data_IF_838414761028
#
_entry.id   IF_838414761028
#
_cell.length_a   1.000
_cell.length_b   1.000
_cell.length_c   1.000
_cell.angle_alpha   90.00
_cell.angle_beta   90.00
_cell.angle_gamma   90.00
#
_symmetry.space_group_name_H-M   'P 1'
#
loop_
_entity.id
_entity.type
_entity.pdbx_description
1 polymer ?
#
# COMPACT_ATOMS: atom_id res chain seq x y z
N UNK A 1 25.36 -9.73 13.49
CA UNK A 1 25.83 -8.74 12.59
C UNK A 1 24.53 -8.55 11.21
N UNK A 2 23.56 -9.17 11.13
CA UNK A 2 22.15 -8.77 10.38
C UNK A 2 21.23 -8.21 11.48
N UNK A 3 21.37 -8.19 12.02
CA UNK A 3 20.54 -7.55 13.48
C UNK A 3 20.72 -6.17 13.84
N UNK A 4 21.91 -5.41 13.13
CA UNK A 4 22.61 -4.31 13.25
C UNK A 4 22.38 -3.56 12.43
N UNK A 5 21.33 -4.04 11.02
CA UNK A 5 21.41 -3.29 9.77
C UNK A 5 19.73 -3.43 9.41
N UNK A 6 18.73 -4.68 10.16
CA UNK A 6 17.00 -4.76 10.11
C UNK A 6 16.51 -3.52 10.79
N UNK A 7 17.33 -2.50 11.67
CA UNK A 7 16.79 -1.20 12.46
C UNK A 7 17.10 -0.04 11.62
N UNK A 8 18.09 -0.07 10.54
CA UNK A 8 18.66 1.29 10.19
C UNK A 8 17.35 2.05 9.86
N UNK A 9 17.04 3.77 9.97
CA UNK A 9 16.26 4.54 9.60
C UNK A 9 16.29 4.55 8.34
N UNK A 10 17.57 4.36 7.46
CA UNK A 10 17.74 4.53 6.04
C UNK A 10 16.56 3.65 5.33
N UNK A 11 16.34 2.44 6.15
CA UNK A 11 15.54 1.46 4.94
C UNK A 11 14.13 1.47 5.33
N UNK A 12 13.96 2.77 6.40
CA UNK A 12 12.93 3.15 6.68
C UNK A 12 12.11 4.85 5.75
N UNK A 13 13.15 5.35 5.34
CA UNK A 13 13.00 6.34 4.47
C UNK A 13 13.29 5.86 2.62
N UNK A 14 14.11 4.45 2.87
CA UNK A 14 14.10 3.94 1.37
C UNK A 14 12.88 3.18 1.13
N UNK A 15 12.08 2.34 1.97
CA UNK A 15 10.80 1.82 1.70
C UNK A 15 9.76 2.81 1.83
N UNK A 16 9.26 3.32 2.64
CA UNK A 16 8.36 4.23 3.09
C UNK A 16 8.40 5.39 2.51
N UNK A 17 9.68 6.50 1.98
CA UNK A 17 9.20 7.60 1.31
C UNK A 17 9.82 7.46 -0.32
N UNK A 18 10.62 6.75 -0.39
CA UNK A 18 11.12 6.71 -1.70
C UNK A 18 10.58 5.44 -2.68
N UNK A 19 10.54 4.02 -2.44
CA UNK A 19 9.82 2.89 -3.21
C UNK A 19 8.18 3.46 -2.98
N UNK A 20 7.81 3.60 -1.72
CA UNK A 20 6.24 3.65 -2.24
C UNK A 20 5.72 5.15 -2.41
N UNK A 21 6.86 6.21 -2.18
CA UNK A 21 6.49 7.20 -3.59
C UNK A 21 6.02 7.44 -5.01
N UNK A 22 7.20 6.35 -5.56
CA UNK A 22 7.24 5.81 -6.92
C UNK A 22 6.08 5.14 -7.25
N UNK A 23 5.89 3.63 -6.40
CA UNK A 23 4.81 2.33 -6.62
C UNK A 23 3.34 3.25 -6.30
N UNK A 24 3.49 4.31 -5.67
CA UNK A 24 1.77 5.52 -5.79
C UNK A 24 1.80 6.10 -7.28
N UNK A 25 3.01 6.61 -7.28
CA UNK A 25 3.23 7.17 -8.75
C UNK A 25 2.64 6.48 -10.04
N UNK A 26 3.58 5.09 -10.15
CA UNK A 26 3.30 4.48 -11.21
C UNK A 26 1.82 3.94 -11.46
N UNK A 27 1.22 3.82 -10.07
CA UNK A 27 -0.18 2.75 -10.00
C UNK A 27 -1.13 4.01 -10.48
N UNK A 28 -1.39 5.56 -10.05
CA UNK A 28 -2.04 6.48 -10.57
C UNK A 28 -2.02 7.37 -11.71
N UNK A 29 -0.82 6.88 -12.38
CA UNK A 29 -0.30 7.53 -13.58
C UNK A 29 -0.73 6.37 -14.01
N UNK A 30 -0.09 5.05 -14.40
CA UNK A 30 -0.96 3.96 -14.93
C UNK A 30 0.13 3.99 -16.56
N UNK A 31 1.61 4.28 -16.62
CA UNK A 31 2.18 3.72 -17.61
C UNK A 31 1.82 2.51 -18.45
N UNK A 32 2.20 2.96 -19.84
CA UNK A 32 1.86 1.75 -20.54
C UNK A 32 2.73 0.33 -20.07
N UNK A 33 4.45 0.49 -19.24
CA UNK A 33 4.63 -0.91 -18.93
C UNK A 33 4.57 -1.41 -17.48
N UNK A 34 2.82 -0.52 -17.02
CA UNK A 34 2.36 -1.00 -15.61
C UNK A 34 1.15 -2.07 -16.09
N UNK A 35 1.19 -2.20 -17.12
CA UNK A 35 -0.13 -2.86 -17.88
C UNK A 35 0.03 -4.59 -17.47
N UNK A 36 -0.58 -5.27 -17.17
CA UNK A 36 -0.99 -6.69 -16.85
C UNK A 36 0.03 -6.89 -15.03
N UNK A 37 0.41 -5.54 -14.10
CA UNK A 37 1.40 -5.79 -12.90
C UNK A 37 0.62 -4.92 -11.94
N UNK A 38 -0.30 -4.49 -12.04
CA UNK A 38 -1.03 -3.28 -11.41
C UNK A 38 -0.91 -3.91 -10.17
N UNK A 39 -1.79 -4.98 -10.05
CA UNK A 39 -1.93 -5.85 -8.69
C UNK A 39 -0.75 -6.24 -8.10
N UNK A 40 0.49 -6.49 -8.85
CA UNK A 40 1.36 -6.34 -7.89
C UNK A 40 2.42 -5.49 -7.19
N UNK A 41 2.38 -4.14 -8.25
CA UNK A 41 2.24 -2.91 -7.79
C UNK A 41 1.77 -2.36 -6.19
N UNK A 42 0.02 -2.67 -6.52
CA UNK A 42 -0.68 -2.72 -5.38
C UNK A 42 0.00 -3.54 -4.34
N UNK A 43 0.08 -4.65 -4.57
CA UNK A 43 0.69 -6.18 -3.35
C UNK A 43 2.28 -4.93 -2.29
N UNK A 44 3.31 -4.57 -3.31
CA UNK A 44 4.14 -3.78 -2.93
C UNK A 44 3.37 -2.34 -2.50
N UNK A 45 2.92 -1.79 -2.36
CA UNK A 45 2.21 -0.90 -1.74
C UNK A 45 1.54 -1.20 -0.37
N UNK A 46 0.74 -2.33 -0.25
CA UNK A 46 -0.12 -2.42 0.79
C UNK A 46 1.44 -3.21 1.66
N UNK A 47 2.47 -4.05 1.53
CA UNK A 47 3.27 -4.62 2.10
C UNK A 47 3.95 -3.95 2.87
N UNK A 48 4.27 -2.77 1.94
CA UNK A 48 5.39 -1.17 2.73
C UNK A 48 4.45 -0.68 3.84
N UNK A 49 2.69 -0.70 3.84
CA UNK A 49 1.73 0.06 4.03
C UNK A 49 1.82 -0.88 5.71
N UNK A 50 1.79 -2.47 5.04
CA UNK A 50 1.35 -2.78 6.48
C UNK A 50 2.87 -3.09 7.77
N UNK A 51 3.48 -3.42 6.90
CA UNK A 51 4.84 -3.32 7.59
C UNK A 51 5.27 -1.93 8.17
N UNK A 52 5.47 -1.29 7.95
CA UNK A 52 5.84 0.27 8.55
C UNK A 52 5.02 1.23 9.16
N UNK A 53 3.59 1.14 8.33
CA UNK A 53 2.53 1.84 9.10
C UNK A 53 2.04 0.88 10.30
N UNK A 54 1.27 -0.29 9.66
CA UNK A 54 0.96 -1.05 11.10
C UNK A 54 1.51 -1.72 11.53
N UNK A 55 2.63 -2.32 11.44
CA UNK A 55 3.93 -2.80 12.25
C UNK A 55 3.08 -4.18 12.11
N UNK A 56 2.05 -5.02 10.86
CA UNK A 56 1.91 -6.04 10.87
C UNK A 56 3.10 -6.94 10.08
N UNK A 57 3.29 -8.24 10.62
CA UNK A 57 3.90 -9.14 9.62
C UNK A 57 3.24 -9.98 8.71
N UNK A 58 3.83 -10.17 7.47
CA UNK A 58 3.15 -10.72 6.46
C UNK A 58 4.06 -12.28 6.32
N UNK A 59 2.90 -12.84 5.70
CA UNK A 59 3.46 -14.36 5.25
C UNK A 59 4.97 -14.18 4.02
N UNK A 60 5.77 -15.00 4.36
CA UNK A 60 6.70 -15.39 2.97
C UNK A 60 6.28 -14.97 1.55
N UNK A 61 6.92 -14.07 1.08
CA UNK A 61 6.82 -14.09 -0.42
C UNK A 61 5.32 -12.72 -0.68
N UNK A 62 4.61 -12.61 0.49
CA UNK A 62 3.78 -10.73 0.55
C UNK A 62 2.64 -11.37 0.38
N UNK A 63 2.43 -12.46 -0.97
CA UNK A 63 1.12 -12.35 -1.88
C UNK A 63 0.14 -13.21 -0.25
N UNK A 64 0.40 -13.50 0.58
CA UNK A 64 -0.37 -14.50 1.53
C UNK A 64 -1.24 -13.59 2.50
N UNK A 65 -2.47 -13.70 3.05
CA UNK A 65 -2.78 -13.40 4.45
C UNK A 65 -1.90 -12.96 5.44
N UNK A 66 -1.91 -11.74 5.86
CA UNK A 66 -1.38 -11.12 7.07
C UNK A 66 -1.25 -12.26 8.61
N UNK A 67 -0.03 -12.68 8.80
CA UNK A 67 0.08 -13.58 10.02
C UNK A 67 -0.89 -13.16 11.09
N UNK A 68 -1.60 -13.85 11.77
CA UNK A 68 -2.14 -13.59 13.12
C UNK A 68 -1.62 -12.81 14.31
N UNK A 69 -2.08 -11.86 14.27
CA UNK A 69 -0.87 -11.03 15.23
C UNK A 69 -1.36 -9.99 16.28
N UNK A 70 -1.70 -9.94 17.82
CA UNK A 70 -2.20 -9.12 18.88
C UNK A 70 -2.23 -7.76 18.29
N UNK A 71 -3.09 -7.29 18.78
CA UNK A 71 -2.90 -5.66 18.34
C UNK A 71 -2.01 -4.56 19.53
N UNK A 72 -2.00 -4.00 19.35
CA UNK A 72 -0.72 -3.15 20.31
C UNK A 72 -1.69 -2.56 21.24
N UNK A 73 -0.90 -2.94 22.94
CA UNK A 73 -2.20 -2.55 23.43
C UNK A 73 -1.98 -0.60 24.16
N UNK A 74 -0.98 0.05 24.02
CA UNK A 74 -1.16 1.20 24.19
C UNK A 74 -1.78 1.77 22.77
N UNK A 75 -1.01 1.44 21.62
CA UNK A 75 -2.37 1.76 20.35
C UNK A 75 -3.14 0.16 19.35
N UNK A 76 -4.77 1.16 19.49
CA UNK A 76 -5.69 -0.09 19.22
C UNK A 76 -5.39 -0.37 17.84
N UNK A 77 -4.88 0.98 16.86
CA UNK A 77 -4.93 0.89 15.26
C UNK A 77 -3.76 0.93 14.85
N UNK A 78 -3.20 -0.49 14.98
CA UNK A 78 -1.38 -0.99 15.35
C UNK A 78 -1.78 -2.79 15.63
N UNK A 79 -0.72 -3.19 15.17
CA UNK A 79 -0.20 -4.47 15.35
C UNK A 79 0.99 -4.64 16.23
N UNK A 80 0.94 -5.08 17.05
CA UNK A 80 2.11 -5.32 18.27
C UNK A 80 3.23 -5.60 17.66
N UNK A 81 4.10 -5.04 17.52
CA UNK A 81 5.49 -5.04 16.58
C UNK A 81 6.22 -6.38 17.09
N UNK A 82 6.21 -7.31 16.47
CA UNK A 82 7.07 -8.63 16.66
C UNK A 82 8.69 -8.52 16.35
N UNK A 83 9.00 -8.51 17.44
CA UNK A 83 10.16 -8.52 17.72
C UNK A 83 10.78 -9.85 17.10
N UNK A 84 11.09 -10.05 15.73
CA UNK A 84 11.54 -11.01 14.95
C UNK A 84 13.14 -11.13 14.09
N UNK A 85 13.89 -10.02 15.54
CA UNK A 85 15.02 -9.80 15.05
C UNK A 85 15.86 -11.10 14.54
N UNK A 86 15.47 -12.18 15.40
CA UNK A 86 16.15 -13.34 15.08
C UNK A 86 15.45 -13.99 13.77
N UNK A 87 14.81 -13.83 12.90
CA UNK A 87 14.28 -14.04 11.67
C UNK A 87 13.91 -13.60 10.74
N UNK A 88 14.98 -12.64 10.55
CA UNK A 88 15.16 -11.81 9.07
C UNK A 88 14.58 -12.45 7.47
N UNK A 89 14.59 -13.88 7.52
CA UNK A 89 14.31 -14.49 6.07
C UNK A 89 12.80 -15.08 6.26
N UNK A 90 12.68 -14.68 7.41
CA UNK A 90 10.75 -15.35 7.30
C UNK A 90 9.96 -13.51 7.83
N UNK A 91 10.28 -12.33 7.33
CA UNK A 91 9.97 -11.12 7.43
C UNK A 91 10.44 -10.65 8.73
N UNK A 92 11.03 -11.33 9.40
CA UNK A 92 11.96 -10.72 10.51
C UNK A 92 13.27 -9.52 10.46
N UNK A 93 12.63 -8.47 10.03
CA UNK A 93 13.51 -7.10 9.86
C UNK A 93 12.28 -5.68 10.39
N UNK A 94 11.11 -5.85 11.18
CA UNK A 94 10.07 -5.26 11.42
C UNK A 94 10.72 -3.87 12.05
N UNK A 95 10.90 -2.97 12.14
CA UNK A 95 11.03 -2.06 12.77
C UNK A 95 10.28 -2.04 13.96
N UNK A 96 11.43 -2.04 15.13
CA UNK A 96 10.40 -1.77 16.55
C UNK A 96 9.71 -0.35 16.60
N UNK A 97 9.74 0.39 15.71
CA UNK A 97 8.97 1.60 15.74
C UNK A 97 8.37 2.28 14.50
N UNK A 98 6.93 2.04 14.05
CA UNK A 98 6.18 2.15 13.09
C UNK A 98 6.39 3.53 12.48
N UNK A 99 6.37 3.65 11.23
CA UNK A 99 6.48 5.07 10.47
C UNK A 99 5.24 5.88 9.87
N UNK A 100 5.22 6.79 9.97
CA UNK A 100 4.10 7.41 9.38
C UNK A 100 4.47 8.02 8.34
N UNK A 101 5.68 8.31 7.12
CA UNK A 101 6.17 8.20 6.33
C UNK A 101 4.83 7.80 5.11
N UNK A 102 4.48 6.61 5.01
CA UNK A 102 3.31 6.21 3.57
C UNK A 102 2.17 7.15 4.01
N UNK A 103 1.78 7.46 5.69
CA UNK A 103 0.26 8.38 5.64
C UNK A 103 0.71 9.70 5.02
N UNK A 104 1.71 10.09 5.91
CA UNK A 104 2.00 11.41 5.10
C UNK A 104 2.33 11.77 3.32
N UNK A 105 2.53 10.97 3.02
CA UNK A 105 2.64 11.19 1.59
C UNK A 105 1.35 11.07 1.19
N UNK A 106 0.68 9.83 1.44
CA UNK A 106 -0.90 9.59 0.78
C UNK A 106 -1.99 10.97 1.12
N UNK A 107 -1.35 11.72 2.34
CA UNK A 107 -2.06 12.91 2.64
C UNK A 107 -1.66 13.92 2.23
N UNK A 108 -0.71 14.07 1.15
CA UNK A 108 -0.44 15.01 0.35
C UNK A 108 -0.99 15.22 -0.86
N UNK A 109 -1.40 14.19 -1.38
CA UNK A 109 -2.25 13.57 -2.65
C UNK A 109 -3.07 14.05 -2.74
N UNK A 110 -3.97 15.11 -4.25
CA UNK A 110 -4.97 15.01 -4.35
C UNK A 110 -6.29 14.20 -4.36
N UNK A 111 -7.25 14.61 -3.52
CA UNK A 111 -8.46 13.90 -3.28
C UNK A 111 -8.39 12.84 -2.02
N UNK A 112 -7.06 13.35 -1.47
CA UNK A 112 -6.48 12.50 -0.25
C UNK A 112 -6.21 13.44 0.73
N UNK A 113 -7.51 13.74 2.18
CA UNK A 113 -6.94 14.74 3.25
C UNK A 113 -6.91 13.03 4.44
N UNK A 114 -6.57 13.79 5.46
CA UNK A 114 -5.94 13.37 6.88
C UNK A 114 -6.82 12.27 7.41
N UNK A 115 -8.45 12.48 7.15
CA UNK A 115 -9.62 11.65 7.22
C UNK A 115 -9.27 9.89 6.40
N UNK A 116 -9.00 10.52 5.37
CA UNK A 116 -9.18 9.30 4.03
C UNK A 116 -7.84 8.49 4.29
N UNK A 117 -6.48 8.63 5.05
CA UNK A 117 -6.03 7.99 5.35
C UNK A 117 -6.44 7.21 6.74
N UNK A 118 -6.94 8.06 7.97
CA UNK A 118 -7.30 7.09 9.29
C UNK A 118 -8.24 6.59 8.54
N UNK A 119 -9.26 6.71 7.64
CA UNK A 119 -10.10 5.64 7.16
C UNK A 119 -9.57 4.20 6.63
N UNK A 120 -8.09 4.32 5.84
CA UNK A 120 -7.67 3.25 4.97
C UNK A 120 -7.14 2.67 6.15
N UNK A 121 -6.28 3.22 7.53
CA UNK A 121 -5.82 2.92 8.52
C UNK A 121 -6.49 2.01 9.35
N UNK A 122 -8.10 2.36 9.71
CA UNK A 122 -9.29 1.44 10.30
C UNK A 122 -9.38 0.46 9.15
N UNK A 123 -9.54 0.40 7.84
CA UNK A 123 -9.92 -0.30 7.53
C UNK A 123 -8.76 -1.91 6.74
N UNK A 124 -7.44 -1.22 6.85
CA UNK A 124 -6.44 -2.33 6.47
C UNK A 124 -6.23 -2.86 7.35
N UNK A 125 -6.44 -2.64 9.17
CA UNK A 125 -6.40 -3.17 10.51
C UNK A 125 -7.52 -4.25 10.56
N UNK A 126 -8.94 -3.70 10.07
CA UNK A 126 -9.83 -4.70 10.16
C UNK A 126 -9.81 -5.62 9.31
N UNK A 127 -9.48 -5.33 8.01
CA UNK A 127 -9.96 -6.42 7.13
C UNK A 127 -8.49 -6.92 7.21
N UNK A 128 -8.72 -9.20 6.97
CA UNK A 128 -7.21 -9.99 7.34
C UNK A 128 -7.04 -10.42 6.17
N UNK A 129 -7.77 -10.22 5.06
CA UNK A 129 -7.76 -10.98 3.73
C UNK A 129 -6.57 -10.11 3.19
N UNK A 130 -5.35 -10.56 2.35
CA UNK A 130 -4.47 -10.13 1.28
C UNK A 130 -5.30 -8.97 0.06
N UNK A 131 -6.22 -9.95 -0.18
CA UNK A 131 -7.07 -9.41 -0.99
C UNK A 131 -7.88 -8.34 -1.12
N UNK A 132 -8.47 -8.14 0.18
CA UNK A 132 -9.73 -6.93 0.69
C UNK A 132 -8.34 -6.19 1.34
N UNK A 133 -7.15 -6.17 1.28
CA UNK A 133 -6.83 -5.13 1.94
C UNK A 133 -5.71 -4.19 0.56
N UNK A 134 -5.87 -5.22 -0.59
CA UNK A 134 -5.37 -4.43 -1.62
C UNK A 134 -6.85 -4.06 -2.52
N UNK A 135 -8.17 -4.18 -1.95
CA UNK A 135 -9.13 -3.71 -2.72
C UNK A 135 -9.26 -2.42 -2.26
N UNK A 136 -9.00 -2.09 -0.67
CA UNK A 136 -9.27 -1.07 0.28
C UNK A 136 -8.02 -0.16 -0.42
N UNK A 137 -6.70 -0.69 -0.92
CA UNK A 137 -5.77 -0.04 -1.73
C UNK A 137 -6.05 0.85 -2.63
N UNK A 138 -6.61 -0.36 -3.98
CA UNK A 138 -6.91 0.35 -5.35
C UNK A 138 -8.11 1.31 -4.88
N UNK A 139 -8.86 1.24 -4.40
CA UNK A 139 -10.18 1.97 -4.20
C UNK A 139 -9.63 3.47 -3.85
N UNK A 140 -8.76 3.71 -2.64
CA UNK A 140 -7.74 4.93 -2.53
C UNK A 140 -7.28 5.36 -3.59
N UNK A 141 -6.33 4.43 -4.33
CA UNK A 141 -5.38 5.34 -5.63
C UNK A 141 -6.39 5.76 -6.80
N UNK A 142 -7.70 4.59 -7.11
CA UNK A 142 -8.54 5.42 -7.92
C UNK A 142 -8.49 6.62 -7.54
N UNK A 143 -9.41 7.15 -6.42
CA UNK A 143 -9.72 8.72 -6.13
C UNK A 143 -8.75 9.40 -6.19
N UNK A 144 -7.70 8.84 -6.31
CA UNK A 144 -6.46 9.82 -6.37
C UNK A 144 -5.97 10.04 -8.12
N UNK A 145 -6.28 8.93 -8.70
CA UNK A 145 -5.59 9.30 -9.85
C UNK A 145 -7.11 9.79 -10.85
N UNK A 146 -8.27 9.92 -10.35
CA UNK A 146 -9.52 11.10 -10.19
C UNK A 146 -9.14 12.03 -10.55
N UNK A 147 -8.72 12.49 -9.59
CA UNK A 147 -7.99 13.78 -8.57
C UNK A 147 -7.01 14.21 -9.89
N UNK A 148 -6.17 13.53 -9.86
CA UNK A 148 -5.20 13.82 -10.65
C UNK A 148 -5.32 14.51 -12.07
N UNK A 149 -6.44 13.17 -13.06
CA UNK A 149 -6.81 13.71 -14.38
C UNK A 149 -7.17 15.12 -14.05
N UNK A 150 -8.28 15.25 -13.57
CA UNK A 150 -8.75 16.52 -13.30
C UNK A 150 -8.00 17.72 -13.05
N UNK A 151 -6.82 17.44 -12.75
CA UNK A 151 -5.96 18.88 -12.62
C UNK A 151 -4.59 18.57 -13.57
N UNK A 152 -4.62 17.49 -14.57
CA UNK A 152 -4.12 17.64 -15.62
C UNK A 152 -4.27 17.95 -16.76
N UNK A 153 -4.45 19.45 -16.88
CA UNK A 153 -4.69 19.80 -18.34
C UNK A 153 -3.44 20.20 -19.23
N UNK A 154 -2.53 20.06 -18.86
CA UNK A 154 -0.71 20.75 -19.05
C UNK A 154 0.20 20.02 -18.80
N UNK A 155 0.22 18.89 -19.16
CA UNK A 155 1.89 17.96 -18.66
C UNK A 155 2.19 17.42 -19.68
N UNK A 156 3.13 17.94 -21.15
CA UNK A 156 3.56 17.44 -21.95
C UNK A 156 4.42 15.63 -21.33
N UNK A 157 3.60 14.43 -21.11
CA UNK A 157 4.41 13.31 -20.69
C UNK A 157 4.82 12.31 -21.67
N UNK A 158 6.18 12.52 -21.51
CA UNK A 158 7.54 11.55 -22.23
C UNK A 158 7.01 9.97 -21.80
N UNK A 159 6.14 9.64 -20.45
CA UNK A 159 5.36 8.46 -20.72
C UNK A 159 3.70 8.09 -21.84
N UNK A 160 3.71 7.29 -22.26
CA UNK A 160 2.49 7.18 -22.76
C UNK A 160 1.61 6.54 -21.78
N UNK A 161 0.67 7.34 -21.14
CA UNK A 161 -0.94 6.07 -20.06
C UNK A 161 -1.02 5.24 -21.09
N UNK A 162 -1.55 4.08 -19.94
CA UNK A 162 -2.79 3.35 -20.59
C UNK A 162 -4.06 3.70 -20.79
N UNK A 163 -4.39 2.90 -22.02
CA UNK A 163 -5.33 3.42 -22.50
C UNK A 163 -6.23 2.74 -21.58
N UNK A 164 -7.85 3.70 -21.20
CA UNK A 164 -8.98 3.23 -20.55
C UNK A 164 -9.23 1.87 -20.31
N UNK A 165 -9.52 1.17 -21.48
CA UNK A 165 -9.69 0.02 -21.70
C UNK A 165 -8.59 -1.25 -20.99
N UNK A 166 -7.29 -0.81 -21.00
CA UNK A 166 -6.19 -1.07 -20.37
C UNK A 166 -5.66 -1.24 -18.73
N UNK A 167 -6.12 0.75 -18.32
CA UNK A 167 -6.12 0.44 -16.85
C UNK A 167 -7.10 -0.35 -16.01
N UNK A 168 -6.31 -0.79 -14.86
CA UNK A 168 -6.79 -1.35 -13.94
C UNK A 168 -7.91 -0.74 -13.09
N UNK A 169 -7.63 0.76 -13.06
CA UNK A 169 -8.29 1.76 -12.14
C UNK A 169 -9.27 2.36 -12.55
N UNK A 170 -9.86 2.24 -14.01
CA UNK A 170 -10.86 2.41 -15.04
C UNK A 170 -11.85 1.48 -15.34
N UNK A 171 -11.16 0.15 -14.82
CA UNK A 171 -11.97 -0.84 -14.98
C UNK A 171 -13.06 -0.90 -13.88
N UNK A 172 -14.46 -0.22 -14.82
CA UNK A 172 -15.59 -0.21 -13.61
C UNK A 172 -16.07 -1.41 -12.65
N UNK A 173 -16.03 -0.97 -11.70
CA UNK A 173 -16.41 -1.85 -10.88
C UNK A 173 -17.28 -2.98 -10.81
N UNK A 174 -16.83 -4.55 -11.62
CA UNK A 174 -17.92 -5.55 -12.24
C UNK A 174 -18.74 -5.77 -10.97
N UNK A 175 -20.23 -5.15 -11.01
CA UNK A 175 -21.10 -5.71 -10.00
C UNK A 175 -20.96 -7.38 -10.26
N UNK A 176 -20.62 -7.81 -8.76
CA UNK A 176 -21.12 -9.45 -9.05
C UNK A 176 -22.90 -9.17 -8.52
N UNK A 177 -22.90 -9.13 -10.01
CA UNK A 177 -24.57 -10.05 -9.95
C UNK A 177 -24.59 -11.21 -9.70
N UNK A 178 -24.65 -12.02 -8.80
CA UNK A 178 -24.68 -13.50 -8.34
C UNK A 178 -25.81 -13.97 -9.74
N UNK A 179 -25.77 -14.59 -10.89
CA UNK A 179 -26.93 -15.41 -11.43
C UNK A 179 -27.03 -15.89 -10.47
N UNK A 180 -29.17 -15.85 -10.54
CA UNK A 180 -29.91 -16.83 -9.84
C UNK A 180 -29.87 -17.89 -10.35
N UNK A 181 -29.13 -19.06 -10.17
CA UNK A 181 -29.19 -20.56 -10.21
C UNK A 181 -30.36 -21.18 -9.22
#
# INVERSE_FOLDING_TARGET
ILETVTWDGRYTDILGNRLFSIAVEAIVTEPKWMVGIEWDMINLIRDVYCRLVLGQTLLPGGQGPAIQQPRDSNNRAMFEQAKTADNPLQGGGIMCQPSTLPQQLLARLPGVGVTAVQKLDAEMVEKRSAKDQKDVLRDLLHVIAENLKLNEVDTNRVFVRAVEEESLLNQKAISTAVPNL
#
